data_IF_027180325965
#
_entry.id   IF_027180325965
#
_cell.length_a   1.000
_cell.length_b   1.000
_cell.length_c   1.000
_cell.angle_alpha   90.00
_cell.angle_beta   90.00
_cell.angle_gamma   90.00
#
_symmetry.space_group_name_H-M   'P 1'
#
loop_
_entity.id
_entity.type
_entity.pdbx_description
1 polymer ?
#
# COMPACT_ATOMS: atom_id res chain seq x y z
N UNK A 1 -13.83 5.77 10.27
CA UNK A 1 -15.48 5.75 10.28
C UNK A 1 -16.03 5.83 11.70
N UNK A 2 -15.97 4.94 12.54
CA UNK A 2 -16.25 5.05 13.75
C UNK A 2 -15.60 6.88 14.90
N UNK A 3 -14.95 6.40 14.86
CA UNK A 3 -13.84 7.54 15.28
C UNK A 3 -14.28 9.12 15.02
N UNK A 4 -14.99 9.40 13.91
CA UNK A 4 -15.46 10.30 13.06
C UNK A 4 -16.79 10.26 12.48
N UNK A 5 -17.41 9.06 13.54
CA UNK A 5 -19.41 9.02 13.65
C UNK A 5 -19.47 8.79 11.61
N UNK A 6 -19.25 8.14 10.87
CA UNK A 6 -19.41 8.43 9.54
C UNK A 6 -20.04 6.69 9.51
N UNK A 7 -20.82 6.75 9.06
CA UNK A 7 -22.00 5.23 8.90
C UNK A 7 -21.87 4.84 7.56
N UNK A 8 -21.45 5.32 6.65
CA UNK A 8 -21.11 4.55 4.94
C UNK A 8 -20.27 5.93 4.70
N UNK A 9 -19.45 5.23 3.70
CA UNK A 9 -18.65 6.08 2.98
C UNK A 9 -18.19 4.87 1.33
N UNK A 10 -17.74 6.03 0.19
CA UNK A 10 -17.46 5.78 -0.50
C UNK A 10 -15.77 5.80 -0.15
N UNK A 11 -15.26 4.27 -1.01
CA UNK A 11 -14.31 4.18 -0.63
C UNK A 11 -12.89 4.27 -2.01
N UNK A 12 -11.86 4.90 -2.26
CA UNK A 12 -11.01 4.93 -3.47
C UNK A 12 -9.58 4.35 -2.90
N UNK A 13 -9.32 3.95 -3.86
CA UNK A 13 -8.40 3.06 -3.49
C UNK A 13 -7.06 2.62 -4.89
N UNK A 14 -5.80 3.30 -4.59
CA UNK A 14 -4.85 2.67 -5.52
C UNK A 14 -3.95 2.02 -5.46
N UNK A 15 -3.37 1.03 -6.03
CA UNK A 15 -2.02 0.11 -5.60
C UNK A 15 -1.76 -0.91 -4.56
N UNK A 16 -1.43 -0.78 -3.33
CA UNK A 16 -1.24 -0.89 -1.91
C UNK A 16 -2.71 -0.70 -1.73
N UNK A 17 -2.90 0.83 -1.35
CA UNK A 17 -4.63 1.31 -0.92
C UNK A 17 -5.52 0.96 -1.68
N UNK A 18 -5.71 0.05 -2.47
CA UNK A 18 -6.58 -0.74 -3.46
C UNK A 18 -6.87 -2.19 -2.69
N UNK A 19 -5.81 -2.61 -2.43
CA UNK A 19 -6.45 -4.28 -1.87
C UNK A 19 -6.50 -3.53 -0.11
N UNK A 20 -6.29 -3.05 0.42
CA UNK A 20 -6.81 -2.62 1.81
C UNK A 20 -8.40 -1.94 1.41
N UNK A 21 -8.66 -1.28 0.86
CA UNK A 21 -10.50 -0.89 0.35
C UNK A 21 -10.92 -2.29 0.22
N UNK A 22 -10.59 -3.12 -0.86
CA UNK A 22 -10.93 -4.62 -1.22
C UNK A 22 -11.40 -5.12 -0.26
N UNK A 23 -10.56 -5.30 0.66
CA UNK A 23 -10.52 -6.16 1.68
C UNK A 23 -11.33 -5.84 2.54
N UNK A 24 -11.31 -4.42 3.33
CA UNK A 24 -12.29 -3.15 3.88
C UNK A 24 -13.84 -4.00 3.24
N UNK A 25 -14.54 -3.58 1.99
CA UNK A 25 -15.38 -3.86 1.48
C UNK A 25 -15.87 -5.30 1.67
N UNK A 26 -15.01 -6.28 1.38
CA UNK A 26 -15.15 -7.47 1.73
C UNK A 26 -15.98 -8.31 2.95
N UNK A 27 -15.05 -7.60 3.87
CA UNK A 27 -15.41 -7.89 5.34
C UNK A 27 -16.27 -7.22 5.85
N UNK A 28 -16.62 -5.64 5.13
CA UNK A 28 -17.82 -4.71 6.12
C UNK A 28 -18.66 -4.22 4.89
N UNK A 29 -19.37 -4.69 3.88
CA UNK A 29 -20.00 -3.87 3.16
C UNK A 29 -21.08 -3.12 3.31
N UNK A 30 -21.47 -3.54 4.56
CA UNK A 30 -22.62 -2.59 4.94
C UNK A 30 -22.40 -1.02 5.35
N UNK A 31 -20.48 -1.01 5.51
CA UNK A 31 -20.35 0.69 5.43
C UNK A 31 -20.12 0.85 4.24
N UNK A 32 -20.07 0.33 3.12
CA UNK A 32 -19.46 1.05 2.24
C UNK A 32 -20.47 1.35 1.00
N UNK A 33 -20.57 2.68 0.70
CA UNK A 33 -21.44 2.76 -0.79
C UNK A 33 -20.84 2.71 -2.08
N UNK A 34 -19.73 3.19 -2.51
CA UNK A 34 -19.05 2.68 -3.75
C UNK A 34 -17.53 2.35 -3.39
N UNK A 35 -17.05 1.78 -4.29
CA UNK A 35 -15.75 1.37 -4.41
C UNK A 35 -15.63 1.58 -5.40
N UNK A 36 -13.87 2.49 -5.23
CA UNK A 36 -13.32 2.61 -7.08
C UNK A 36 -12.01 2.55 -6.62
N UNK A 37 -11.39 1.00 -7.72
CA UNK A 37 -10.33 0.55 -7.65
C UNK A 37 -9.30 1.15 -8.79
N UNK A 38 -7.99 1.87 -8.59
CA UNK A 38 -6.77 1.85 -9.64
C UNK A 38 -5.30 1.08 -9.50
N UNK A 39 -5.58 0.92 -11.02
CA UNK A 39 -4.37 0.03 -10.54
C UNK A 39 -4.24 -1.14 -8.80
N UNK A 40 -5.30 -1.64 -8.29
CA UNK A 40 -4.69 -2.07 -7.04
C UNK A 40 -4.58 -3.27 -7.49
N UNK A 41 -3.80 -3.46 -5.63
CA UNK A 41 -3.36 -5.05 -5.78
C UNK A 41 -4.64 -5.70 -5.02
N UNK A 42 -3.91 -7.30 -5.03
CA UNK A 42 -5.31 -8.12 -4.79
C UNK A 42 -5.95 -9.10 -6.02
N UNK A 43 -6.41 -7.84 -7.03
CA UNK A 43 -6.78 -8.54 -8.33
C UNK A 43 -6.55 -9.14 -9.33
N UNK A 44 -6.08 -10.67 -9.11
CA UNK A 44 -5.82 -11.78 -9.87
C UNK A 44 -4.78 -12.77 -9.09
N UNK A 45 -4.20 -13.72 -10.06
CA UNK A 45 -3.42 -14.51 -9.54
C UNK A 45 -1.66 -14.69 -9.84
N UNK A 46 -1.28 -13.16 -11.22
CA UNK A 46 -0.46 -12.97 -11.92
C UNK A 46 0.51 -11.96 -10.98
N UNK A 47 0.42 -11.75 -9.59
CA UNK A 47 1.45 -11.36 -8.49
C UNK A 47 2.73 -11.64 -8.76
N UNK A 48 3.58 -11.07 -9.19
CA UNK A 48 4.96 -11.23 -9.03
C UNK A 48 5.49 -11.88 -8.42
N UNK A 49 6.42 -12.99 -8.32
CA UNK A 49 6.98 -14.19 -7.46
C UNK A 49 7.67 -13.81 -6.38
N UNK A 50 8.24 -12.42 -6.51
CA UNK A 50 9.50 -11.99 -5.54
C UNK A 50 8.67 -11.44 -4.69
N UNK A 51 7.49 -10.87 -5.00
CA UNK A 51 6.18 -9.78 -3.65
C UNK A 51 5.65 -11.17 -2.97
N UNK A 52 5.37 -12.18 -3.88
CA UNK A 52 4.95 -13.10 -2.51
C UNK A 52 6.17 -13.88 -1.58
N UNK A 53 7.17 -14.04 -1.82
CA UNK A 53 8.56 -14.23 -1.24
C UNK A 53 8.47 -13.21 0.03
N UNK A 54 8.64 -11.73 -0.43
CA UNK A 54 8.55 -10.59 0.63
C UNK A 54 7.71 -10.49 1.29
N UNK A 55 6.46 -11.42 1.57
CA UNK A 55 5.65 -11.61 2.41
C UNK A 55 5.56 -12.73 3.78
N UNK A 56 6.52 -13.84 3.61
CA UNK A 56 7.32 -15.05 3.54
C UNK A 56 7.24 -14.63 5.69
N UNK A 57 6.90 -15.44 6.28
CA UNK A 57 7.73 -14.77 7.89
C UNK A 57 9.42 -14.85 7.85
N UNK A 58 9.90 -13.94 8.47
CA UNK A 58 10.94 -13.51 8.96
C UNK A 58 11.59 -12.81 7.62
N UNK A 59 11.57 -12.93 6.28
CA UNK A 59 12.42 -12.70 5.17
C UNK A 59 10.96 -10.99 4.97
N UNK A 60 10.05 -10.75 5.07
CA UNK A 60 9.25 -9.43 4.94
C UNK A 60 9.97 -8.62 5.79
N UNK A 61 10.55 -8.80 6.63
CA UNK A 61 10.82 -7.68 7.70
C UNK A 61 12.47 -6.61 6.59
N UNK A 62 12.47 -7.95 6.16
CA UNK A 62 14.03 -7.45 5.59
C UNK A 62 14.14 -6.57 4.59
N UNK A 63 13.05 -7.16 3.94
CA UNK A 63 12.47 -6.24 2.44
C UNK A 63 11.73 -5.05 2.93
N UNK A 64 11.14 -5.22 3.75
CA UNK A 64 10.39 -4.22 4.25
C UNK A 64 10.66 -2.35 4.69
N UNK A 65 11.96 -3.00 5.30
CA UNK A 65 12.77 -2.01 5.79
C UNK A 65 13.17 -0.46 4.90
N UNK A 66 12.17 0.73 5.14
CA UNK A 66 12.28 1.85 4.06
C UNK A 66 14.04 2.53 4.07
N UNK A 67 14.33 2.95 2.69
CA UNK A 67 15.72 3.42 2.83
C UNK A 67 15.57 4.58 1.34
N UNK A 68 15.79 5.73 2.22
CA UNK A 68 16.02 6.53 1.46
C UNK A 68 16.01 6.60 -0.34
N UNK A 69 16.95 5.96 -0.58
CA UNK A 69 17.55 5.46 -2.07
C UNK A 69 16.81 5.01 -2.70
N UNK A 70 15.62 3.94 -1.81
CA UNK A 70 14.34 2.66 -2.59
C UNK A 70 13.06 3.77 -2.81
N UNK A 71 13.07 4.56 -1.87
CA UNK A 71 12.20 5.85 -1.61
C UNK A 71 12.62 6.92 -2.81
N UNK A 72 13.59 6.99 -3.27
CA UNK A 72 13.62 8.09 -4.04
C UNK A 72 13.30 7.22 -5.82
N UNK A 73 13.99 5.81 -5.45
CA UNK A 73 13.91 5.36 -6.90
C UNK A 73 12.43 4.95 -6.96
N UNK A 74 11.68 4.75 -6.35
CA UNK A 74 9.94 4.28 -6.26
C UNK A 74 9.34 6.07 -6.38
N UNK A 75 9.78 6.92 -6.35
CA UNK A 75 9.21 8.50 -6.40
C UNK A 75 9.82 8.66 -7.96
N UNK A 76 11.00 8.47 -8.06
CA UNK A 76 11.26 8.43 -9.55
C UNK A 76 10.77 7.81 -10.56
N UNK A 77 10.40 6.67 -10.75
CA UNK A 77 9.92 5.70 -11.31
C UNK A 77 8.13 6.21 -11.39
N UNK A 78 7.36 6.64 -10.47
CA UNK A 78 5.58 6.96 -10.79
C UNK A 78 5.78 8.51 -11.20
N UNK A 79 6.36 9.07 -11.92
CA UNK A 79 6.36 10.51 -12.51
C UNK A 79 6.76 9.67 -13.93
N UNK A 80 6.58 10.99 -14.82
CA UNK A 80 6.81 11.26 -15.91
C UNK A 80 8.23 12.11 -16.18
N UNK A 81 8.48 13.15 -15.70
CA UNK A 81 9.35 13.67 -15.35
C UNK A 81 10.15 13.60 -13.82
N UNK A 82 10.98 13.17 -13.57
CA UNK A 82 11.74 12.66 -12.26
C UNK A 82 12.54 14.41 -12.48
N UNK A 83 12.80 15.20 -12.75
CA UNK A 83 13.22 16.39 -12.23
C UNK A 83 12.55 16.87 -11.49
N UNK A 84 10.83 16.89 -11.42
CA UNK A 84 9.91 17.30 -10.32
C UNK A 84 10.30 16.84 -8.79
N UNK A 85 10.79 15.50 -8.71
CA UNK A 85 11.15 14.57 -7.57
C UNK A 85 12.35 15.45 -6.71
N UNK A 86 11.61 16.71 -5.73
CA UNK A 86 12.83 17.16 -5.53
C UNK A 86 12.80 16.50 -4.13
N UNK A 87 14.25 16.93 -3.43
CA UNK A 87 14.55 15.84 -2.06
C UNK A 87 14.10 16.31 -0.91
N UNK A 88 12.91 17.21 -0.65
CA UNK A 88 11.65 17.35 0.31
C UNK A 88 10.68 16.49 -0.02
N UNK A 89 10.39 16.11 -1.56
CA UNK A 89 8.99 14.80 -1.16
C UNK A 89 9.82 13.73 -1.08
N UNK A 90 11.25 13.44 -0.86
CA UNK A 90 11.64 12.24 -0.83
C UNK A 90 12.04 12.23 0.60
N UNK A 91 12.36 12.64 1.16
CA UNK A 91 12.39 13.02 2.57
C UNK A 91 11.00 12.95 3.50
N UNK A 92 9.93 13.86 2.85
CA UNK A 92 9.10 13.36 3.25
C UNK A 92 8.02 12.27 3.29
N UNK A 93 8.15 11.25 2.04
CA UNK A 93 7.88 9.69 1.72
C UNK A 93 9.37 8.98 2.66
N UNK A 94 10.26 8.97 2.97
CA UNK A 94 10.85 8.49 4.04
C UNK A 94 10.50 8.40 5.26
N UNK A 95 10.06 9.90 5.91
CA UNK A 95 9.38 9.90 7.13
C UNK A 95 8.39 8.73 7.51
N UNK A 96 7.37 9.40 6.37
CA UNK A 96 6.28 8.44 6.42
C UNK A 96 6.44 7.03 6.49
N UNK A 97 7.43 6.66 5.49
CA UNK A 97 7.89 5.05 5.54
C UNK A 97 8.32 4.27 7.06
N UNK A 98 9.17 5.46 8.00
CA UNK A 98 9.58 5.03 8.75
C UNK A 98 8.61 5.54 9.90
N UNK A 99 7.82 5.50 10.15
CA UNK A 99 6.24 6.14 11.19
C UNK A 99 6.07 4.74 11.79
N UNK A 100 5.97 4.77 13.39
CA UNK A 100 5.69 3.72 13.98
C UNK A 100 4.54 2.37 12.99
N UNK A 101 4.62 1.47 12.85
CA UNK A 101 3.76 0.42 12.05
C UNK A 101 3.39 0.60 10.61
N UNK A 102 4.47 1.12 10.02
CA UNK A 102 4.41 1.51 8.89
C UNK A 102 4.29 0.20 7.86
N UNK A 103 5.77 -0.15 8.31
CA UNK A 103 6.37 -2.01 7.78
C UNK A 103 5.73 -2.80 7.77
N UNK A 104 4.72 -2.86 9.03
CA UNK A 104 3.66 -4.10 9.03
C UNK A 104 2.04 -3.57 8.78
N UNK A 105 2.03 -2.69 8.01
CA UNK A 105 0.84 -2.02 7.57
C UNK A 105 1.51 -2.86 5.85
N UNK A 106 2.46 -2.34 5.28
CA UNK A 106 2.56 -2.83 4.43
C UNK A 106 2.44 -4.57 3.74
N UNK A 107 3.55 -4.92 5.18
CA UNK A 107 3.39 -6.20 5.04
C UNK A 107 1.77 -7.33 5.32
N UNK A 108 1.10 -6.59 6.22
CA UNK A 108 -0.70 -7.04 6.26
C UNK A 108 -0.92 -6.63 5.02
N UNK A 109 -0.85 -5.50 4.02
CA UNK A 109 -1.68 -5.38 2.70
C UNK A 109 -1.17 -6.81 1.97
N UNK A 110 0.23 -6.85 1.82
CA UNK A 110 1.25 -8.16 1.06
C UNK A 110 0.48 -9.53 1.40
N UNK A 111 0.35 -9.91 2.85
CA UNK A 111 -0.50 -10.89 3.19
C UNK A 111 -1.55 -11.47 3.17
N UNK A 112 -2.69 -10.44 3.05
CA UNK A 112 -3.89 -10.30 2.90
C UNK A 112 -4.65 -10.57 1.25
N UNK A 113 -3.47 -9.69 0.65
CA UNK A 113 -3.83 -9.81 -0.86
C UNK A 113 -2.94 -10.34 -1.73
N UNK A 114 -1.35 -11.10 -1.46
CA UNK A 114 -0.61 -11.60 -2.17
C UNK A 114 -0.99 -13.02 -1.76
N UNK A 115 -1.76 -14.18 -3.00
CA UNK A 115 -1.76 -15.65 -2.63
C UNK A 115 -0.36 -16.10 -2.85
N UNK A 116 0.29 -16.86 -1.75
CA UNK A 116 1.20 -17.78 -2.21
C UNK A 116 0.57 -18.50 -3.39
#
# INVERSE_FOLDING_TARGET
MKALDISKASLIGASAGGGAALTFALSFPKFVDRLILVGSAGLGKEINFLLRIATLPGLGRLFSSPSKSGVAMLCKQTVYDSNFVADEIVEEFYHMATLPGAAEAILNVGRSNFNL
#
